data_IF_400050917694
#
_entry.id   IF_400050917694
#
_cell.length_a   1.000
_cell.length_b   1.000
_cell.length_c   1.000
_cell.angle_alpha   90.00
_cell.angle_beta   90.00
_cell.angle_gamma   90.00
#
_symmetry.space_group_name_H-M   'P 1'
#
loop_
_entity.id
_entity.type
_entity.pdbx_description
1 polymer ?
#
# COMPACT_ATOMS: atom_id res chain seq x y z
N UNK A 1 -22.60 -5.21 -24.89
CA UNK A 1 -21.51 -4.44 -24.68
C UNK A 1 -20.89 -4.87 -23.80
N UNK A 2 -19.36 -5.75 -23.16
CA UNK A 2 -19.22 -6.30 -22.28
C UNK A 2 -18.57 -4.90 -21.68
N UNK A 3 -18.79 -4.75 -20.31
CA UNK A 3 -17.64 -3.88 -19.42
C UNK A 3 -16.36 -4.03 -18.53
N UNK A 4 -15.93 -5.63 -19.09
CA UNK A 4 -15.08 -6.04 -18.20
C UNK A 4 -13.87 -5.27 -18.90
N UNK A 5 -13.98 -4.21 -18.72
CA UNK A 5 -12.89 -2.93 -18.93
C UNK A 5 -11.73 -3.03 -18.42
N UNK A 6 -10.51 -4.11 -18.97
CA UNK A 6 -8.93 -3.80 -18.65
C UNK A 6 -8.56 -2.67 -19.52
N UNK A 7 -7.66 -2.22 -18.38
CA UNK A 7 -6.91 -0.86 -18.91
C UNK A 7 -6.62 -0.86 -20.43
N UNK A 8 -6.63 -0.76 -21.72
CA UNK A 8 -6.02 -1.35 -22.26
C UNK A 8 -4.82 -1.43 -22.31
N UNK A 9 -3.98 -2.02 -23.14
CA UNK A 9 -2.34 -1.71 -23.38
C UNK A 9 -2.40 -0.71 -24.61
N UNK A 10 -2.66 0.47 -24.62
CA UNK A 10 -2.28 1.76 -25.87
C UNK A 10 -0.46 1.88 -25.09
N UNK A 11 0.01 2.21 -26.41
CA UNK A 11 0.73 2.99 -26.30
C UNK A 11 0.61 4.60 -25.90
N UNK A 12 0.85 4.95 -24.02
CA UNK A 12 0.54 5.81 -23.70
C UNK A 12 1.37 7.14 -23.79
N UNK A 13 1.00 8.15 -24.76
CA UNK A 13 1.78 9.35 -24.00
C UNK A 13 2.03 9.77 -22.97
N UNK A 14 3.50 10.78 -22.85
CA UNK A 14 4.35 10.71 -21.37
C UNK A 14 3.92 12.26 -21.25
N UNK A 15 4.18 12.81 -19.68
CA UNK A 15 3.96 14.39 -19.46
C UNK A 15 3.14 15.20 -20.19
N UNK A 16 3.39 16.48 -20.35
CA UNK A 16 2.41 17.21 -21.17
C UNK A 16 1.29 16.63 -21.93
N UNK A 17 2.13 15.63 -22.97
CA UNK A 17 1.22 15.50 -24.61
C UNK A 17 0.30 14.16 -23.79
N UNK A 18 0.20 13.42 -22.44
CA UNK A 18 -0.53 12.87 -21.92
C UNK A 18 -2.03 13.95 -21.12
N UNK A 19 -1.36 14.88 -21.03
CA UNK A 19 -2.49 15.65 -20.03
C UNK A 19 -2.97 16.55 -21.33
N UNK A 20 -2.53 16.57 -22.36
CA UNK A 20 -3.54 17.08 -23.61
C UNK A 20 -3.90 16.20 -24.32
N UNK A 21 -3.93 15.35 -24.58
CA UNK A 21 -4.70 14.18 -24.61
C UNK A 21 -5.83 14.09 -24.25
N UNK A 22 -5.70 13.41 -22.46
CA UNK A 22 -6.77 13.42 -22.01
C UNK A 22 -7.80 14.53 -21.82
N UNK A 23 -7.38 15.80 -21.49
CA UNK A 23 -8.22 17.10 -21.56
C UNK A 23 -8.86 17.00 -22.92
N UNK A 24 -8.76 16.65 -24.14
CA UNK A 24 -9.61 16.64 -25.08
C UNK A 24 -10.02 15.46 -25.28
N UNK A 25 -9.80 14.20 -24.59
CA UNK A 25 -11.30 13.11 -24.77
C UNK A 25 -12.10 13.53 -23.15
N UNK A 26 -11.65 14.33 -22.32
CA UNK A 26 -12.53 14.28 -21.20
C UNK A 26 -13.48 15.88 -21.82
N UNK A 27 -13.39 16.50 -22.41
CA UNK A 27 -13.64 17.72 -23.21
C UNK A 27 -15.07 16.72 -24.47
N UNK A 28 -14.98 15.98 -24.58
CA UNK A 28 -16.30 15.24 -25.58
C UNK A 28 -16.88 15.49 -25.20
N UNK A 29 -18.58 15.76 -25.99
CA UNK A 29 -19.70 15.71 -25.60
C UNK A 29 -20.61 15.24 -24.59
N UNK A 30 -19.79 13.77 -24.19
CA UNK A 30 -20.35 12.97 -23.18
C UNK A 30 -19.22 12.51 -22.11
N UNK A 31 -18.81 13.28 -21.36
CA UNK A 31 -17.68 13.10 -20.55
C UNK A 31 -17.47 11.61 -19.69
N UNK A 32 -18.76 11.28 -19.76
CA UNK A 32 -19.59 9.45 -18.83
C UNK A 32 -19.88 8.74 -19.31
N UNK A 33 -19.88 9.31 -21.13
CA UNK A 33 -19.73 8.20 -22.06
C UNK A 33 -19.21 6.70 -21.68
N UNK A 34 -19.19 5.61 -21.97
CA UNK A 34 -18.32 4.18 -22.38
C UNK A 34 -17.11 4.93 -22.91
N UNK A 35 -17.31 5.45 -23.91
CA UNK A 35 -15.64 5.78 -24.75
C UNK A 35 -14.89 7.13 -23.76
N UNK A 36 -15.36 7.83 -23.20
CA UNK A 36 -14.96 8.51 -22.09
C UNK A 36 -14.71 8.27 -20.86
N UNK A 37 -15.15 7.27 -20.14
CA UNK A 37 -15.08 6.40 -19.35
C UNK A 37 -13.50 5.48 -19.24
N UNK A 38 -13.78 4.94 -20.23
CA UNK A 38 -12.26 4.31 -21.03
C UNK A 38 -11.15 4.92 -21.24
N UNK A 39 -11.13 5.99 -21.78
CA UNK A 39 -10.12 6.90 -21.83
C UNK A 39 -9.69 7.67 -20.81
N UNK A 40 -10.76 7.54 -19.87
CA UNK A 40 -10.08 8.26 -18.35
C UNK A 40 -8.88 7.35 -17.68
N UNK A 41 -9.88 6.06 -17.57
CA UNK A 41 -9.10 4.69 -16.94
C UNK A 41 -7.85 4.54 -17.83
N UNK A 42 -7.78 4.92 -19.46
CA UNK A 42 -6.32 4.32 -19.89
C UNK A 42 -5.13 5.86 -19.15
N UNK A 43 -5.79 6.74 -18.71
CA UNK A 43 -5.20 8.18 -18.54
C UNK A 43 -4.79 7.50 -17.11
N UNK A 44 -5.76 7.06 -16.51
CA UNK A 44 -5.27 6.88 -14.68
C UNK A 44 -4.00 6.24 -14.49
N UNK A 45 -3.61 4.71 -15.92
CA UNK A 45 -2.56 3.52 -15.63
C UNK A 45 -1.36 5.23 -16.04
N UNK A 46 -1.90 5.81 -17.37
CA UNK A 46 -0.91 6.65 -17.54
C UNK A 46 -0.06 7.21 -16.72
N UNK A 47 -1.27 8.38 -15.97
CA UNK A 47 -0.59 9.02 -14.84
C UNK A 47 0.37 8.21 -13.85
N UNK A 48 0.11 6.77 -13.25
CA UNK A 48 0.67 6.24 -12.75
C UNK A 48 1.72 5.00 -13.06
N UNK A 49 1.35 5.05 -14.41
CA UNK A 49 3.53 4.64 -15.06
C UNK A 49 4.65 5.47 -14.98
N UNK A 50 3.67 7.24 -15.42
CA UNK A 50 4.55 8.34 -15.43
C UNK A 50 5.25 8.47 -14.00
N UNK A 51 4.04 8.38 -13.04
CA UNK A 51 4.73 8.24 -11.76
C UNK A 51 6.11 6.84 -11.66
N UNK A 52 6.04 5.88 -12.14
CA UNK A 52 6.64 4.75 -11.64
C UNK A 52 8.04 4.86 -12.88
N UNK A 53 8.14 5.97 -13.62
CA UNK A 53 9.70 6.09 -14.15
C UNK A 53 10.11 7.15 -13.83
N UNK A 54 9.18 7.76 -13.02
CA UNK A 54 10.10 9.30 -12.31
C UNK A 54 9.66 8.76 -10.35
N UNK A 55 10.03 7.83 -9.86
CA UNK A 55 10.12 7.95 -8.77
C UNK A 55 10.97 8.76 -7.87
N UNK A 56 10.88 9.59 -6.67
CA UNK A 56 11.28 10.43 -5.69
C UNK A 56 10.78 9.59 -4.51
N UNK A 57 12.34 9.48 -3.68
CA UNK A 57 12.07 9.61 -2.29
C UNK A 57 11.80 10.14 -1.23
N UNK A 58 10.97 9.60 -0.05
CA UNK A 58 10.16 10.70 1.09
C UNK A 58 10.93 11.85 1.47
N UNK A 59 10.40 12.90 1.27
CA UNK A 59 10.04 14.07 1.51
C UNK A 59 11.56 14.59 0.13
N UNK A 60 11.38 13.95 -1.05
CA UNK A 60 11.86 14.50 -2.29
C UNK A 60 11.56 14.63 -3.54
N UNK A 61 10.13 14.53 -3.22
CA UNK A 61 8.88 14.40 -4.00
C UNK A 61 8.39 15.92 -4.69
N UNK A 62 9.28 16.32 -5.26
CA UNK A 62 9.18 17.65 -5.54
C UNK A 62 8.32 17.87 -7.36
N UNK A 63 8.62 16.85 -7.93
CA UNK A 63 8.51 16.81 -9.03
C UNK A 63 7.17 16.06 -9.16
N UNK A 64 7.50 15.14 -8.16
CA UNK A 64 5.78 13.58 -8.31
C UNK A 64 4.60 15.10 -7.96
N UNK A 65 4.91 15.76 -6.38
CA UNK A 65 3.75 16.71 -6.26
C UNK A 65 3.03 17.75 -7.60
N UNK A 66 4.53 18.72 -8.11
CA UNK A 66 4.27 19.64 -9.47
C UNK A 66 3.52 18.22 -10.32
N UNK A 67 3.96 17.55 -10.64
CA UNK A 67 2.93 16.75 -11.72
C UNK A 67 1.43 16.08 -11.19
N UNK A 68 1.16 15.78 -9.97
CA UNK A 68 -0.37 15.76 -10.02
C UNK A 68 -0.91 17.26 -9.42
N UNK A 69 -0.07 18.45 -9.06
CA UNK A 69 -0.99 19.56 -9.01
C UNK A 69 -1.30 19.59 -10.25
N UNK A 70 -0.22 20.09 -11.59
CA UNK A 70 -0.75 20.34 -12.59
C UNK A 70 -1.62 19.56 -13.64
N UNK A 71 -1.82 17.92 -12.63
CA UNK A 71 -2.73 17.12 -13.58
C UNK A 71 -3.84 17.21 -12.85
N UNK A 72 -3.93 17.54 -11.30
CA UNK A 72 -5.58 18.06 -10.57
C UNK A 72 -6.07 19.07 -11.59
N UNK A 73 -5.13 20.81 -11.53
CA UNK A 73 -5.30 21.76 -12.43
C UNK A 73 -5.81 21.30 -13.72
N UNK A 74 -5.43 20.74 -14.38
CA UNK A 74 -4.82 20.83 -15.69
C UNK A 74 -6.26 19.62 -16.59
N UNK A 75 -6.57 18.70 -15.70
CA UNK A 75 -7.60 17.54 -16.19
C UNK A 75 -8.79 17.89 -15.35
N UNK A 76 -8.82 17.70 -13.91
CA UNK A 76 -9.73 18.31 -12.98
C UNK A 76 -10.88 19.60 -13.01
N UNK A 77 -9.83 20.28 -13.42
CA UNK A 77 -10.41 21.66 -13.27
C UNK A 77 -10.23 22.46 -11.76
N UNK A 78 -9.60 21.72 -11.02
CA UNK A 78 -9.35 22.32 -10.02
C UNK A 78 -8.75 24.02 -9.36
N UNK A 79 -9.13 24.51 -8.79
CA UNK A 79 -9.28 25.81 -8.33
C UNK A 79 -7.14 25.57 -7.95
N UNK A 80 -6.42 26.10 -7.99
CA UNK A 80 -5.27 26.10 -7.40
C UNK A 80 -5.27 26.59 -5.93
N UNK A 81 -6.52 27.26 -5.82
CA UNK A 81 -6.30 27.91 -4.07
C UNK A 81 -7.33 26.98 -3.58
N UNK A 82 -7.77 25.80 -3.65
CA UNK A 82 -7.97 24.54 -3.59
C UNK A 82 -7.29 23.73 -2.73
N UNK A 83 -5.57 24.32 -3.24
CA UNK A 83 -4.70 23.02 -2.98
C UNK A 83 -3.42 23.68 -2.39
N UNK A 84 -2.99 22.94 -1.41
CA UNK A 84 -1.62 23.56 -0.50
C UNK A 84 -1.28 22.25 0.03
N UNK A 85 0.01 23.33 -0.39
CA UNK A 85 1.40 21.94 0.43
C UNK A 85 1.50 21.89 2.00
N UNK A 86 1.79 20.80 1.95
CA UNK A 86 1.98 20.41 3.37
C UNK A 86 3.52 19.09 3.48
N UNK A 87 3.33 19.27 4.74
CA UNK A 87 5.02 18.42 5.25
C UNK A 87 6.07 18.29 4.22
N UNK A 88 6.53 19.32 3.37
CA UNK A 88 7.56 20.16 2.93
C UNK A 88 6.96 19.30 1.37
N UNK A 89 6.29 18.02 1.41
CA UNK A 89 6.33 17.64 -0.39
C UNK A 89 5.18 17.46 -0.73
N UNK A 90 4.50 16.86 0.55
CA UNK A 90 2.94 16.54 0.44
C UNK A 90 1.92 17.57 -0.43
N UNK A 91 1.08 17.32 -0.59
CA UNK A 91 -0.42 17.61 -1.09
C UNK A 91 -1.57 17.88 -0.48
N UNK A 92 -2.45 19.00 0.07
CA UNK A 92 -3.80 18.48 0.46
C UNK A 92 -4.83 19.20 -0.63
N UNK A 93 -5.71 18.70 -0.88
CA UNK A 93 -6.56 19.28 -2.15
C UNK A 93 -7.96 19.17 -1.30
N UNK A 94 -8.77 20.19 -1.44
CA UNK A 94 -10.02 20.33 -1.07
C UNK A 94 -10.87 20.56 -2.06
N UNK A 95 -12.44 19.14 -2.33
CA UNK A 95 -12.79 19.72 -2.92
C UNK A 95 -14.32 20.18 -2.28
N UNK A 96 -14.95 21.41 -2.70
CA UNK A 96 -16.21 21.57 -1.97
C UNK A 96 -17.26 21.06 -2.49
N UNK A 97 -18.17 20.32 -1.97
CA UNK A 97 -19.54 19.87 -2.94
C UNK A 97 -20.62 21.16 -3.01
N UNK A 98 -21.08 21.45 -3.96
CA UNK A 98 -22.05 22.20 -4.49
C UNK A 98 -23.65 21.52 -3.69
N UNK A 99 -23.89 22.02 -2.14
CA UNK A 99 -25.16 22.04 -2.00
C UNK A 99 -25.42 22.61 -0.68
N UNK A 100 -26.31 22.40 0.03
CA UNK A 100 -26.42 22.69 1.48
C UNK A 100 -26.07 21.16 2.10
N UNK A 101 -25.18 22.10 3.50
CA UNK A 101 -24.93 20.76 4.74
C UNK A 101 -25.60 19.45 4.21
N UNK A 102 -25.44 18.66 4.27
CA UNK A 102 -25.43 17.09 4.62
C UNK A 102 -27.21 16.83 5.24
N UNK A 103 -28.07 17.04 5.03
CA UNK A 103 -29.15 15.91 5.89
C UNK A 103 -28.97 14.38 5.96
N UNK A 104 -27.62 13.87 5.78
CA UNK A 104 -27.48 12.69 6.26
C UNK A 104 -27.80 12.66 7.50
N UNK A 105 -28.09 11.31 7.83
CA UNK A 105 -28.41 10.83 9.54
C UNK A 105 -27.09 10.59 9.79
N UNK A 106 -26.06 10.82 9.07
CA UNK A 106 -24.41 10.48 9.91
C UNK A 106 -23.80 12.41 10.14
N UNK A 107 -24.82 13.25 10.40
CA UNK A 107 -24.02 14.73 9.94
C UNK A 107 -22.80 15.03 9.53
N UNK A 108 -22.10 14.14 9.15
CA UNK A 108 -20.50 14.81 8.50
C UNK A 108 -21.02 15.68 7.35
N UNK A 109 -19.66 16.32 7.15
CA UNK A 109 -19.45 17.42 6.59
C UNK A 109 -18.32 17.01 5.31
N UNK A 110 -17.36 16.99 6.08
CA UNK A 110 -15.90 16.66 5.65
C UNK A 110 -15.30 15.29 5.88
N UNK A 111 -14.80 14.15 4.44
CA UNK A 111 -13.79 13.21 4.81
C UNK A 111 -12.79 13.58 4.20
N UNK A 112 -11.84 12.67 4.59
CA UNK A 112 -10.33 12.67 4.01
C UNK A 112 -10.25 11.58 3.12
N UNK A 113 -9.56 11.58 2.04
CA UNK A 113 -9.21 10.27 1.20
C UNK A 113 -7.75 10.35 1.07
N UNK A 114 -7.03 9.10 1.83
CA UNK A 114 -5.34 9.31 1.50
C UNK A 114 -4.89 8.61 0.17
N UNK A 115 -4.09 9.17 -0.40
CA UNK A 115 -3.36 8.32 -1.29
C UNK A 115 -1.98 9.00 -1.06
N UNK A 116 -0.42 8.39 -0.68
CA UNK A 116 0.50 8.50 -0.78
C UNK A 116 1.52 8.08 -2.08
N UNK A 117 2.52 8.94 -2.35
CA UNK A 117 3.09 9.24 -3.65
C UNK A 117 4.95 9.11 -3.82
N UNK A 118 5.36 8.26 -2.44
CA UNK A 118 6.82 7.86 -2.56
C UNK A 118 7.28 7.19 -2.60
N UNK A 119 8.52 7.19 -3.24
CA UNK A 119 9.94 5.53 -3.48
C UNK A 119 10.20 4.95 -2.72
N UNK A 120 10.62 3.44 -2.49
CA UNK A 120 11.37 3.44 -2.19
C UNK A 120 12.91 3.62 -2.19
N UNK A 121 14.37 3.89 -1.65
CA UNK A 121 15.53 3.88 -2.13
C UNK A 121 15.93 2.38 -2.53
N UNK A 122 15.33 1.33 -3.44
CA UNK A 122 15.73 0.47 -4.14
C UNK A 122 16.17 0.48 -5.31
N UNK A 123 16.88 0.09 -6.25
CA UNK A 123 16.72 -0.20 -7.51
C UNK A 123 15.91 -1.49 -8.05
N UNK A 124 15.30 -0.56 -8.87
CA UNK A 124 14.37 -1.38 -9.74
C UNK A 124 14.95 -2.67 -10.57
N UNK A 125 14.77 -3.53 -10.32
CA UNK A 125 15.25 -5.39 -11.49
C UNK A 125 14.53 -5.66 -12.54
N UNK A 126 13.23 -5.07 -12.67
CA UNK A 126 11.82 -5.44 -13.73
C UNK A 126 11.69 -4.88 -15.27
N UNK A 127 13.51 -5.93 -15.78
CA UNK A 127 13.40 -5.06 -17.00
C UNK A 127 12.88 -5.80 -18.11
N UNK A 128 11.23 -5.92 -17.52
CA UNK A 128 10.21 -6.26 -18.67
C UNK A 128 9.28 -5.07 -19.18
N UNK A 129 9.31 -4.04 -18.00
CA UNK A 129 8.18 -2.83 -17.96
C UNK A 129 8.76 -2.00 -18.74
N UNK A 130 8.40 -1.33 -19.77
CA UNK A 130 8.22 -0.04 -20.77
C UNK A 130 8.36 0.88 -19.80
N UNK A 131 7.50 1.13 -18.63
CA UNK A 131 7.73 2.21 -17.98
C UNK A 131 8.23 1.74 -16.52
N UNK A 132 9.79 1.01 -16.38
CA UNK A 132 10.86 1.24 -15.40
C UNK A 132 11.03 2.40 -14.94
N UNK A 133 11.61 2.62 -13.94
CA UNK A 133 12.11 3.61 -13.24
C UNK A 133 13.65 4.35 -13.94
N UNK A 134 13.79 5.28 -14.43
CA UNK A 134 14.53 6.32 -15.38
C UNK A 134 15.45 6.51 -14.02
N UNK A 135 15.11 6.91 -12.70
CA UNK A 135 16.15 7.70 -11.59
C UNK A 135 16.20 5.94 -10.85
N UNK A 136 17.74 5.69 -11.38
CA UNK A 136 18.35 4.34 -11.14
C UNK A 136 18.88 4.59 -9.05
N UNK A 137 18.54 3.53 -8.32
CA UNK A 137 18.03 3.49 -7.29
C UNK A 137 17.39 3.53 -6.52
N UNK A 138 15.77 3.95 -7.27
CA UNK A 138 14.86 3.71 -6.97
C UNK A 138 13.98 2.92 -7.64
N UNK A 139 13.03 2.51 -6.59
CA UNK A 139 11.52 1.93 -7.46
C UNK A 139 10.42 1.67 -6.76
N UNK A 140 9.10 1.72 -7.32
CA UNK A 140 7.38 2.31 -6.81
C UNK A 140 7.09 1.29 -6.34
N UNK A 141 6.89 0.41 -5.30
CA UNK A 141 6.23 -0.80 -5.03
C UNK A 141 4.97 -0.43 -4.68
N UNK A 142 4.20 0.29 -5.92
CA UNK A 142 3.19 -0.05 -5.87
C UNK A 142 2.18 1.21 -4.71
N UNK A 143 3.43 2.04 -3.79
CA UNK A 143 3.10 2.97 -3.04
C UNK A 143 2.59 3.96 -3.48
N UNK A 144 1.65 4.91 -3.31
CA UNK A 144 0.86 5.06 -2.41
C UNK A 144 1.69 4.40 -0.75
N UNK A 145 1.57 3.35 0.07
CA UNK A 145 1.96 3.09 1.10
C UNK A 145 3.55 3.32 1.48
N UNK A 146 4.45 4.25 1.15
CA UNK A 146 5.50 4.59 2.29
C UNK A 146 6.91 5.72 2.15
N UNK A 147 5.93 6.75 2.89
CA UNK A 147 6.79 8.10 3.31
C UNK A 147 6.59 9.54 2.58
N UNK A 148 5.53 9.98 2.33
CA UNK A 148 5.37 11.26 3.29
C UNK A 148 4.61 11.23 4.48
N UNK A 149 5.27 11.09 5.51
CA UNK A 149 5.11 10.97 7.34
C UNK A 149 3.38 11.35 7.34
N UNK A 150 3.06 10.78 7.71
CA UNK A 150 1.22 11.40 7.76
C UNK A 150 1.39 12.02 9.52
N UNK A 151 2.44 11.92 10.76
CA UNK A 151 2.56 12.52 11.45
C UNK A 151 2.86 14.42 11.13
N UNK A 152 3.91 14.79 9.92
CA UNK A 152 3.97 16.16 9.56
C UNK A 152 2.61 16.80 8.61
N UNK A 153 1.74 15.87 8.35
CA UNK A 153 0.86 16.31 7.39
C UNK A 153 -0.26 16.71 8.51
N UNK A 154 0.01 15.75 10.02
CA UNK A 154 -1.45 16.09 10.37
C UNK A 154 -0.83 17.18 11.48
N UNK A 155 0.15 17.66 11.71
CA UNK A 155 0.91 18.50 12.42
C UNK A 155 0.64 19.88 11.41
N UNK A 156 0.79 19.78 10.63
CA UNK A 156 0.45 20.89 9.39
C UNK A 156 -1.10 21.12 8.96
N UNK A 157 -2.23 20.69 9.95
CA UNK A 157 -3.58 20.75 9.68
C UNK A 157 -4.10 19.41 8.68
N UNK A 158 -3.80 18.81 7.87
CA UNK A 158 -4.00 17.79 7.04
C UNK A 158 -5.43 17.36 7.39
N UNK A 159 -6.08 17.36 8.66
CA UNK A 159 -7.12 16.80 9.17
C UNK A 159 -7.90 17.83 10.32
N UNK A 160 -7.63 19.33 9.89
CA UNK A 160 -8.16 20.00 10.15
C UNK A 160 -9.88 20.39 9.48
N UNK A 161 -11.01 20.12 10.68
CA UNK A 161 -12.31 20.09 9.96
C UNK A 161 -13.06 18.74 9.41
N UNK A 162 -11.61 17.66 9.65
CA UNK A 162 -12.02 16.17 8.59
C UNK A 162 -13.10 15.44 9.82
N UNK A 163 -14.11 15.09 9.31
CA UNK A 163 -14.81 14.06 10.50
C UNK A 163 -14.21 12.57 10.63
N UNK A 164 -14.35 11.80 9.09
CA UNK A 164 -13.47 10.90 8.99
C UNK A 164 -12.34 10.78 7.87
N UNK A 165 -11.69 9.74 8.05
CA UNK A 165 -10.48 9.22 6.68
C UNK A 165 -10.52 7.94 6.37
N UNK A 166 -10.14 7.90 5.08
CA UNK A 166 -10.06 6.87 4.42
C UNK A 166 -8.71 6.65 3.55
N UNK A 167 -8.34 5.16 3.42
CA UNK A 167 -7.79 5.35 2.32
C UNK A 167 -7.64 3.32 2.00
N UNK A 168 -6.58 2.91 1.23
CA UNK A 168 -6.41 1.87 0.45
C UNK A 168 -5.09 1.36 0.48
N UNK A 169 -4.75 0.20 0.36
CA UNK A 169 -3.33 -0.52 -0.66
C UNK A 169 -3.66 -1.47 -0.97
N UNK A 170 -3.05 -1.84 -2.38
CA UNK A 170 -2.91 -2.26 -3.37
C UNK A 170 -2.10 -3.52 -2.65
N UNK A 171 -2.67 -5.03 -2.78
CA UNK A 171 -2.49 -6.08 -2.37
C UNK A 171 -2.12 -7.35 -3.50
N UNK A 172 -0.71 -7.48 -3.46
CA UNK A 172 -0.16 -8.50 -4.98
C UNK A 172 -0.94 -9.71 -4.60
N UNK A 173 -0.86 -10.07 -3.28
CA UNK A 173 -0.90 -11.74 -3.17
C UNK A 173 -2.50 -11.63 -3.27
N UNK A 174 -3.38 -10.66 -2.93
CA UNK A 174 -5.22 -11.01 -2.94
C UNK A 174 -5.80 -11.58 -4.36
N UNK A 175 -6.27 -11.81 -4.60
CA UNK A 175 -7.20 -12.04 -6.01
C UNK A 175 -7.61 -10.68 -6.30
N UNK A 176 -7.64 -10.14 -7.65
CA UNK A 176 -8.11 -9.30 -8.27
C UNK A 176 -9.80 -9.25 -8.20
N UNK A 177 -10.10 -8.08 -7.66
CA UNK A 177 -11.60 -7.85 -7.42
C UNK A 177 -12.23 -8.52 -6.01
N UNK A 178 -11.29 -8.72 -5.09
CA UNK A 178 -11.63 -8.75 -3.97
C UNK A 178 -11.04 -7.57 -3.18
N UNK A 179 -12.00 -7.64 -2.04
CA UNK A 179 -11.43 -6.19 -1.11
C UNK A 179 -11.27 -7.28 0.26
N UNK A 180 -10.13 -6.55 1.36
CA UNK A 180 -9.79 -6.76 2.17
C UNK A 180 -9.94 -5.79 2.88
N UNK A 181 -10.74 -6.08 4.10
CA UNK A 181 -11.01 -5.28 5.34
C UNK A 181 -11.34 -6.04 6.75
N UNK A 182 -11.21 -5.62 7.76
CA UNK A 182 -11.46 -6.18 9.14
C UNK A 182 -11.97 -4.74 10.02
N UNK A 183 -12.58 -5.42 11.07
CA UNK A 183 -12.48 -4.37 12.23
C UNK A 183 -11.35 -4.56 12.82
N UNK A 184 -10.86 -3.28 13.70
CA UNK A 184 -9.87 -3.75 14.90
C UNK A 184 -8.43 -3.46 13.83
N UNK A 185 -7.51 -3.63 14.79
CA UNK A 185 -5.99 -4.00 13.64
C UNK A 185 -6.12 -4.76 12.38
N UNK A 186 -5.29 -3.88 11.39
CA UNK A 186 -5.74 -4.48 10.21
C UNK A 186 -4.04 -4.28 9.57
N UNK A 187 -2.97 -3.64 9.94
CA UNK A 187 -2.15 -3.42 10.18
C UNK A 187 -1.00 -3.75 11.40
N UNK A 188 0.07 -4.24 11.16
CA UNK A 188 1.06 -3.63 12.74
C UNK A 188 1.56 -2.67 12.82
N UNK A 189 1.55 -1.89 14.10
CA UNK A 189 2.44 -0.53 14.71
C UNK A 189 4.08 -0.77 14.42
N UNK A 190 4.36 -0.71 13.60
CA UNK A 190 6.09 -0.44 13.66
C UNK A 190 6.60 0.21 14.55
N UNK A 191 7.58 -0.25 15.67
CA UNK A 191 8.69 0.39 16.39
C UNK A 191 9.95 0.10 15.80
N UNK A 192 11.17 1.23 15.98
CA UNK A 192 11.95 0.60 15.56
C UNK A 192 12.67 1.06 16.59
N UNK A 193 13.93 0.00 17.48
CA UNK A 193 14.52 -0.20 18.46
C UNK A 193 16.33 0.03 18.22
N UNK A 194 16.94 0.43 19.09
CA UNK A 194 18.41 1.02 19.23
C UNK A 194 18.73 0.10 20.86
N UNK A 195 19.78 -0.79 20.59
CA UNK A 195 20.40 -1.00 22.29
C UNK A 195 22.05 -1.03 21.63
N UNK A 196 22.39 -0.15 23.03
CA UNK A 196 24.18 -0.17 22.64
C UNK A 196 24.62 -1.13 24.30
N UNK A 197 25.21 -2.51 23.91
CA UNK A 197 26.09 -3.41 24.69
C UNK A 197 27.13 -2.72 25.14
N UNK A 198 27.57 -2.18 26.32
CA UNK A 198 28.90 -1.80 27.25
C UNK A 198 29.04 -2.36 27.73
N UNK A 199 30.66 -2.54 27.75
CA UNK A 199 31.61 -3.62 27.98
C UNK A 199 32.99 -2.93 28.72
N UNK A 200 33.77 -3.29 28.26
CA UNK A 200 34.89 -3.20 28.56
C UNK A 200 35.87 -3.80 27.51
N UNK A 201 36.64 -2.87 26.70
CA UNK A 201 37.54 -3.45 25.60
C UNK A 201 39.05 -3.81 26.69
N UNK A 202 39.63 -4.40 25.40
CA UNK A 202 40.99 -5.39 26.15
C UNK A 202 41.50 -5.85 24.98
N UNK A 203 42.23 -6.27 25.00
CA UNK A 203 43.31 -6.89 23.77
C UNK A 203 42.95 -8.67 23.70
N UNK A 204 42.26 -9.03 22.51
CA UNK A 204 42.03 -10.18 22.69
C UNK A 204 42.59 -11.45 22.90
N UNK A 205 43.94 -11.35 23.25
CA UNK A 205 44.32 -12.70 24.09
C UNK A 205 44.30 -12.71 25.82
N UNK A 206 43.69 -11.10 26.06
CA UNK A 206 43.60 -11.45 27.82
C UNK A 206 41.71 -10.86 27.96
N UNK A 207 40.94 -12.06 27.34
CA UNK A 207 39.57 -11.59 27.93
C UNK A 207 39.53 -11.53 29.55
N UNK A 208 40.06 -12.15 30.30
CA UNK A 208 39.69 -12.27 31.41
C UNK A 208 40.09 -10.68 32.28
N UNK A 209 40.62 -9.47 31.75
CA UNK A 209 40.37 -8.37 32.06
C UNK A 209 39.60 -7.52 31.79
N UNK A 210 39.25 -7.92 30.51
CA UNK A 210 38.01 -7.27 29.54
C UNK A 210 36.38 -7.58 30.09
N UNK A 211 35.55 -6.73 29.64
CA UNK A 211 34.12 -7.21 29.14
C UNK A 211 33.27 -7.59 28.19
N UNK A 212 33.12 -8.51 27.23
CA UNK A 212 33.31 -8.66 26.29
C UNK A 212 31.50 -8.49 25.93
N UNK A 213 31.07 -7.01 24.97
CA UNK A 213 29.91 -7.10 24.32
C UNK A 213 29.93 -7.53 23.43
N UNK A 214 30.55 -8.00 22.33
CA UNK A 214 30.49 -9.09 21.62
C UNK A 214 29.62 -10.18 21.93
N UNK A 215 30.28 -11.08 22.92
CA UNK A 215 29.80 -12.25 23.59
C UNK A 215 28.20 -11.84 24.06
N UNK A 216 28.07 -10.98 24.88
CA UNK A 216 26.92 -10.47 25.36
C UNK A 216 25.51 -9.92 23.97
N UNK A 217 26.28 -9.34 22.82
CA UNK A 217 25.27 -8.92 22.00
C UNK A 217 24.94 -10.00 21.47
N UNK A 218 25.41 -11.36 21.20
CA UNK A 218 25.88 -12.58 20.36
C UNK A 218 24.77 -13.49 21.30
N UNK A 219 24.30 -12.88 22.72
CA UNK A 219 23.35 -13.71 23.28
C UNK A 219 21.74 -13.04 23.27
N UNK A 220 22.23 -11.92 22.91
CA UNK A 220 20.55 -11.13 23.58
C UNK A 220 19.79 -11.68 21.84
N UNK A 221 20.88 -11.54 20.55
CA UNK A 221 20.07 -11.65 19.31
C UNK A 221 18.84 -12.53 19.57
N UNK A 222 19.46 -14.23 19.82
CA UNK A 222 18.14 -15.30 19.40
C UNK A 222 16.99 -15.34 20.80
N UNK A 223 17.16 -14.11 21.77
CA UNK A 223 15.99 -14.19 22.36
C UNK A 223 15.06 -13.03 21.96
N UNK A 224 15.34 -12.63 21.02
CA UNK A 224 14.87 -10.80 20.76
C UNK A 224 14.48 -11.56 18.80
N UNK A 225 14.78 -12.11 18.42
CA UNK A 225 14.88 -12.32 17.22
C UNK A 225 13.52 -13.54 16.74
N UNK A 226 12.45 -12.98 16.02
CA UNK A 226 11.34 -14.04 15.76
C UNK A 226 9.49 -13.82 16.20
N UNK A 227 9.14 -14.51 16.23
CA UNK A 227 7.65 -14.22 16.57
C UNK A 227 7.95 -14.60 18.23
N UNK A 228 7.22 -13.51 19.26
CA UNK A 228 7.31 -14.10 20.46
C UNK A 228 6.12 -14.40 21.09
N UNK A 229 6.47 -15.71 21.23
CA UNK A 229 5.14 -16.53 21.69
C UNK A 229 4.46 -16.42 22.65
N UNK A 230 4.65 -15.67 23.86
CA UNK A 230 3.98 -15.30 25.29
C UNK A 230 3.07 -14.28 24.91
N UNK A 231 3.26 -13.28 23.23
CA UNK A 231 2.75 -12.53 22.91
C UNK A 231 1.97 -12.19 21.64
N UNK A 232 1.44 -13.55 21.45
CA UNK A 232 0.51 -13.18 19.91
C UNK A 232 0.47 -12.85 18.79
N UNK A 233 1.04 -11.46 18.75
CA UNK A 233 0.79 -10.59 18.28
C UNK A 233 2.60 -9.78 17.69
N UNK A 234 3.65 -9.89 18.59
CA UNK A 234 4.58 -9.33 18.02
C UNK A 234 5.51 -9.64 17.68
N UNK A 235 6.13 -9.43 16.25
CA UNK A 235 7.46 -9.83 15.88
C UNK A 235 8.61 -8.47 15.88
N UNK A 236 9.45 -9.10 16.94
CA UNK A 236 10.72 -8.73 16.60
C UNK A 236 12.20 -8.68 16.30
N UNK A 237 12.46 -7.93 15.39
CA UNK A 237 13.70 -8.59 14.60
C UNK A 237 14.92 -7.37 14.35
N UNK A 238 15.91 -8.28 14.91
CA UNK A 238 17.41 -7.48 14.83
C UNK A 238 17.84 -7.58 13.40
N UNK A 239 17.89 -6.49 12.78
CA UNK A 239 17.91 -6.15 11.62
C UNK A 239 19.78 -5.48 11.49
N UNK A 240 20.51 -5.28 12.53
CA UNK A 240 21.70 -4.42 12.49
C UNK A 240 22.64 -4.97 13.35
N UNK A 241 23.99 -5.23 13.37
CA UNK A 241 24.82 -5.27 14.42
C UNK A 241 26.17 -4.83 14.04
N UNK A 242 27.08 -3.79 14.83
CA UNK A 242 27.80 -2.77 14.92
C UNK A 242 29.08 -3.25 15.71
N UNK A 243 29.97 -2.98 15.71
CA UNK A 243 31.36 -3.73 17.12
C UNK A 243 32.27 -4.23 16.67
N UNK A 244 33.17 -3.39 17.19
CA UNK A 244 34.70 -3.50 16.69
C UNK A 244 35.57 -2.81 15.39
N UNK A 245 36.41 -2.70 15.69
CA UNK A 245 37.18 -2.38 14.18
C UNK A 245 38.66 -3.15 14.02
N UNK A 246 38.80 -3.98 14.83
CA UNK A 246 39.80 -4.41 14.34
C UNK A 246 39.99 -6.04 14.94
N UNK A 247 40.67 -6.97 14.70
CA UNK A 247 40.13 -8.52 14.52
C UNK A 247 40.86 -9.17 16.05
N UNK A 248 41.41 -8.03 16.80
CA UNK A 248 42.72 -8.42 17.96
C UNK A 248 42.23 -7.57 18.93
N UNK A 249 41.17 -6.80 19.21
CA UNK A 249 40.86 -6.34 20.26
C UNK A 249 39.24 -6.33 20.26
N UNK A 250 39.22 -6.80 21.90
CA UNK A 250 37.44 -6.88 22.81
C UNK A 250 37.26 -5.24 22.26
N UNK A 251 36.31 -4.67 21.58
CA UNK A 251 35.35 -3.40 21.80
C UNK A 251 35.00 -3.27 23.11
N UNK A 252 34.52 -1.74 23.10
CA UNK A 252 34.03 -1.07 24.61
C UNK A 252 32.89 -0.91 23.89
N UNK A 253 32.18 -1.32 23.17
CA UNK A 253 30.53 -1.31 22.45
C UNK A 253 29.96 -2.11 21.80
N UNK A 254 29.02 -2.33 21.54
CA UNK A 254 28.45 -3.28 20.53
C UNK A 254 26.98 -2.33 20.43
N UNK A 255 26.73 -2.30 19.15
CA UNK A 255 25.62 -1.36 18.68
C UNK A 255 24.46 -2.48 17.85
N UNK A 256 23.14 -2.54 18.58
CA UNK A 256 22.29 -3.46 17.36
C UNK A 256 20.96 -2.35 17.24
N UNK A 257 20.03 -2.83 16.21
CA UNK A 257 19.15 -1.81 16.04
C UNK A 257 18.05 -3.04 14.87
N UNK A 258 17.07 -2.39 15.02
CA UNK A 258 16.27 -3.64 14.51
C UNK A 258 14.62 -2.83 14.10
N UNK A 259 13.71 -3.42 14.36
CA UNK A 259 12.41 -2.89 14.73
C UNK A 259 11.52 -3.88 15.53
N UNK A 260 10.61 -3.84 16.11
CA UNK A 260 9.46 -4.54 16.99
C UNK A 260 8.10 -4.35 16.23
N UNK A 261 7.02 -5.47 16.03
CA UNK A 261 6.04 -4.92 14.96
C UNK A 261 4.80 -5.89 15.91
N UNK A 262 3.98 -4.91 16.02
CA UNK A 262 3.07 -5.53 17.04
C UNK A 262 1.50 -5.30 16.41
N UNK A 263 0.58 -5.90 17.16
CA UNK A 263 -0.91 -5.69 16.79
C UNK A 263 -1.61 -4.97 18.01
N UNK A 264 -1.12 -5.13 19.26
CA UNK A 264 -1.79 -3.81 20.33
C UNK A 264 -0.43 -3.17 20.51
N UNK A 265 -0.43 -1.91 20.72
CA UNK A 265 0.68 -1.19 21.49
C UNK A 265 0.70 -1.74 23.05
N UNK A 266 -0.18 -1.61 23.51
CA UNK A 266 0.50 -2.06 25.08
C UNK A 266 1.37 -3.74 25.01
N UNK A 267 1.72 -4.33 24.06
CA UNK A 267 2.66 -5.29 23.81
C UNK A 267 3.50 -4.84 23.89
N UNK A 268 4.09 -3.55 22.91
CA UNK A 268 5.18 -2.60 23.32
C UNK A 268 5.76 -2.31 24.13
N UNK A 269 4.74 -1.54 25.41
CA UNK A 269 4.91 -1.48 26.41
C UNK A 269 5.92 -2.44 27.05
N UNK A 270 5.21 -3.53 27.31
CA UNK A 270 5.79 -4.66 28.19
C UNK A 270 7.14 -5.18 27.76
N UNK A 271 7.14 -4.88 26.23
CA UNK A 271 8.91 -5.51 25.91
C UNK A 271 9.81 -4.07 26.07
N UNK A 272 9.60 -2.65 26.19
CA UNK A 272 10.14 -1.34 26.79
C UNK A 272 10.11 -2.17 28.10
N UNK A 273 9.17 -2.27 28.76
CA UNK A 273 9.46 -3.09 30.51
C UNK A 273 10.69 -3.55 31.20
N UNK A 274 10.40 -4.63 30.57
CA UNK A 274 11.56 -5.47 30.60
C UNK A 274 13.05 -5.31 30.42
N UNK A 275 13.29 -4.44 30.47
CA UNK A 275 14.64 -3.74 30.72
C UNK A 275 15.49 -3.89 29.14
N UNK A 276 15.22 -4.78 27.98
CA UNK A 276 15.60 -5.09 26.80
C UNK A 276 16.10 -4.15 25.75
N UNK A 277 15.27 -2.65 25.87
CA UNK A 277 15.30 -1.78 24.79
C UNK A 277 16.26 -0.08 25.49
N UNK A 278 16.89 0.10 25.81
CA UNK A 278 17.49 1.15 25.99
C UNK A 278 17.62 2.65 25.03
N UNK A 279 16.70 2.91 24.18
CA UNK A 279 16.68 3.52 23.08
C UNK A 279 14.88 3.94 22.88
N UNK A 280 14.87 5.16 23.17
CA UNK A 280 13.66 6.10 22.53
C UNK A 280 13.37 6.07 21.20
N UNK A 281 12.47 5.31 20.66
CA UNK A 281 11.78 5.61 19.29
C UNK A 281 10.88 5.92 19.61
N UNK A 282 10.45 6.88 18.63
CA UNK A 282 8.98 7.11 17.87
C UNK A 282 8.04 6.19 17.78
N UNK A 283 7.08 6.01 19.21
CA UNK A 283 5.95 4.86 18.59
C UNK A 283 5.28 5.97 17.08
N UNK A 284 5.19 4.82 16.31
CA UNK A 284 3.69 4.35 15.46
C UNK A 284 2.48 4.54 16.51
N UNK A 285 1.43 4.47 15.33
CA UNK A 285 0.32 3.67 15.14
C UNK A 285 0.06 2.18 14.50
N UNK A 286 -1.08 1.44 15.37
CA UNK A 286 -1.79 0.92 14.95
C UNK A 286 -2.68 0.94 13.73
N UNK A 287 -2.71 0.52 12.65
CA UNK A 287 -3.95 0.72 11.82
C UNK A 287 -5.34 0.16 12.39
N UNK A 288 -6.29 0.86 13.16
CA UNK A 288 -7.24 0.55 13.44
C UNK A 288 -8.07 0.54 12.88
N UNK A 289 -8.87 0.38 12.04
CA UNK A 289 -10.41 0.50 12.00
C UNK A 289 -11.26 0.44 12.54
N UNK A 290 -12.08 1.88 13.57
CA UNK A 290 -12.57 1.55 14.22
C UNK A 290 -14.53 1.23 13.79
N UNK A 291 -14.78 0.42 14.70
CA UNK A 291 -15.78 -1.06 14.48
C UNK A 291 -16.76 -0.49 13.27
N UNK A 292 -17.32 0.26 13.49
CA UNK A 292 -18.20 0.50 12.51
C UNK A 292 -18.19 1.13 11.24
N UNK A 293 -16.85 1.32 10.48
CA UNK A 293 -16.49 1.87 9.31
C UNK A 293 -15.86 0.89 8.49
N UNK A 294 -15.06 -0.08 8.85
CA UNK A 294 -14.84 -1.34 8.51
C UNK A 294 -16.27 -2.15 7.80
N UNK A 295 -16.86 -2.12 8.57
CA UNK A 295 -18.26 -2.31 8.22
C UNK A 295 -19.05 -1.42 7.14
N UNK A 296 -18.80 -0.24 6.79
CA UNK A 296 -19.20 0.45 5.94
C UNK A 296 -18.68 0.66 4.21
N UNK A 297 -17.61 0.44 4.81
CA UNK A 297 -16.32 -0.34 3.42
C UNK A 297 -16.87 -1.42 2.68
N UNK A 298 -16.65 -2.79 3.75
CA UNK A 298 -17.22 -4.15 3.47
C UNK A 298 -19.01 -3.81 2.70
N UNK A 299 -19.78 -3.27 3.00
CA UNK A 299 -20.76 -3.12 2.83
C UNK A 299 -21.42 -2.81 1.53
N UNK A 300 -20.65 -1.91 1.48
CA UNK A 300 -20.32 -0.64 0.36
C UNK A 300 -19.77 -1.92 -1.00
N UNK A 301 -18.27 -2.29 -0.57
CA UNK A 301 -18.03 -3.58 -1.27
C UNK A 301 -19.02 -4.39 -1.93
N UNK A 302 -19.49 -5.43 -1.07
CA UNK A 302 -20.22 -6.01 -1.19
C UNK A 302 -21.42 -5.86 -2.09
N UNK A 303 -22.49 -4.54 -1.56
CA UNK A 303 -23.04 -3.95 -2.76
C UNK A 303 -22.17 -3.34 -4.08
N UNK A 304 -21.42 -2.85 -4.07
CA UNK A 304 -21.08 -2.56 -5.60
C UNK A 304 -20.17 -3.76 -6.61
N UNK A 305 -19.91 -4.62 -5.77
CA UNK A 305 -19.59 -6.16 -6.66
C UNK A 305 -20.26 -7.22 -6.63
N UNK A 306 -21.25 -6.88 -6.00
CA UNK A 306 -23.27 -7.95 -5.88
C UNK A 306 -22.59 -9.22 -5.85
N UNK A 307 -21.44 -9.53 -4.93
CA UNK A 307 -20.66 -10.52 -4.65
C UNK A 307 -20.68 -10.48 -2.64
N UNK A 308 -20.92 -11.48 -2.15
CA UNK A 308 -20.64 -11.51 -0.74
C UNK A 308 -19.77 -11.76 -0.57
N UNK A 309 -19.00 -12.85 -1.36
CA UNK A 309 -17.45 -13.49 -1.25
C UNK A 309 -16.59 -12.80 -1.92
N UNK A 310 -17.15 -11.80 -2.07
CA UNK A 310 -15.96 -10.20 -2.88
C UNK A 310 -15.01 -9.32 -1.47
N UNK A 311 -16.03 -9.91 -0.17
CA UNK A 311 -14.84 -9.36 0.53
C UNK A 311 -14.39 -10.50 1.35
N UNK A 312 -13.27 -10.10 1.83
CA UNK A 312 -12.45 -10.90 3.02
C UNK A 312 -11.98 -10.27 3.99
N UNK A 313 -11.74 -10.89 4.92
CA UNK A 313 -10.57 -10.68 6.44
C UNK A 313 -9.67 -11.71 6.04
N UNK A 314 -9.34 -12.61 5.44
CA UNK A 314 -8.10 -13.72 4.95
C UNK A 314 -6.87 -12.80 4.89
N UNK A 315 -6.15 -13.08 5.20
CA UNK A 315 -4.54 -12.77 5.39
C UNK A 315 -4.51 -11.21 6.49
N UNK A 316 -5.35 -10.76 7.10
CA UNK A 316 -5.55 -9.95 7.69
C UNK A 316 -5.62 -10.61 9.51
N UNK A 317 -4.70 -10.09 10.42
CA UNK A 317 -3.90 -8.18 10.03
C UNK A 317 -3.06 -8.81 9.93
N UNK A 318 -2.16 -7.66 9.00
CA UNK A 318 -0.92 -7.98 8.02
C UNK A 318 0.62 -7.34 9.36
N UNK A 319 1.23 -8.06 9.36
CA UNK A 319 2.70 -7.69 9.97
C UNK A 319 3.55 -6.69 9.49
N UNK A 320 3.07 -5.97 8.23
CA UNK A 320 3.34 -5.14 7.83
C UNK A 320 2.87 -3.52 8.37
N UNK A 321 3.57 -2.90 8.44
CA UNK A 321 2.92 -1.61 8.63
C UNK A 321 2.65 0.17 8.17
N UNK A 322 1.67 0.81 8.34
CA UNK A 322 1.07 1.49 7.48
C UNK A 322 1.14 2.95 8.59
N UNK A 323 1.88 4.25 8.10
CA UNK A 323 1.11 5.21 8.57
C UNK A 323 0.09 6.15 8.89
N UNK A 324 -0.43 5.24 7.49
CA UNK A 324 -2.19 5.92 7.77
C UNK A 324 -2.78 5.34 9.43
N UNK A 325 -2.17 4.60 9.83
CA UNK A 325 -2.49 4.62 11.12
C UNK A 325 -2.27 5.86 12.11
N UNK A 326 -1.22 6.85 12.05
CA UNK A 326 -1.34 8.03 12.57
C UNK A 326 -2.45 8.85 12.30
N UNK A 327 -3.22 8.58 11.23
CA UNK A 327 -4.70 9.54 10.70
C UNK A 327 -5.93 8.88 11.77
N UNK A 328 -5.91 7.12 11.64
CA UNK A 328 -6.75 6.45 12.17
C UNK A 328 -7.07 6.93 13.54
N UNK A 329 -5.90 7.53 14.45
CA UNK A 329 -5.53 8.02 15.90
C UNK A 329 -6.05 9.58 16.48
N UNK A 330 -6.07 10.07 15.00
CA UNK A 330 -6.95 11.61 15.30
C UNK A 330 -8.37 11.60 14.94
N UNK A 331 -8.42 10.82 13.63
CA UNK A 331 -10.07 11.06 13.47
C UNK A 331 -10.60 9.69 13.12
N UNK A 332 -11.89 8.86 12.88
CA UNK A 332 -12.75 7.97 12.39
C UNK A 332 -12.48 7.61 11.33
N UNK A 333 -11.61 6.06 10.94
CA UNK A 333 -11.51 5.86 9.43
C UNK A 333 -12.03 4.47 9.21
N UNK A 334 -11.09 4.23 7.77
CA UNK A 334 -10.64 2.49 7.88
C UNK A 334 -9.97 2.43 6.87
N UNK A 335 -8.99 1.49 6.90
CA UNK A 335 -7.62 1.40 5.67
C UNK A 335 -8.05 -0.23 5.54
N UNK A 336 -8.16 -0.39 3.66
CA UNK A 336 -8.66 -1.95 3.28
C UNK A 336 -7.57 -2.29 2.38
N UNK A 337 -7.61 -3.57 1.74
CA UNK A 337 -6.65 -4.09 0.82
C UNK A 337 -7.88 -4.26 -0.30
N UNK A 338 -7.29 -3.74 -1.94
CA UNK A 338 -7.48 -4.36 -3.27
C UNK A 338 -6.51 -5.12 -4.02
N UNK A 339 -7.36 -6.47 -3.80
CA UNK A 339 -6.00 -7.41 -4.84
C UNK A 339 -5.87 -7.14 -5.95
N UNK A 340 -4.62 -7.50 -6.36
CA UNK A 340 -3.71 -6.89 -7.73
C UNK A 340 -3.78 -8.29 -8.64
N UNK A 341 -3.95 -9.21 -7.91
CA UNK A 341 -3.28 -11.40 -8.58
C UNK A 341 -4.60 -11.28 -9.28
N UNK A 342 -4.05 -11.58 -10.66
CA UNK A 342 -5.14 -12.18 -11.75
C UNK A 342 -5.30 -13.34 -11.41
N UNK A 343 -4.06 -13.96 -11.04
CA UNK A 343 -4.20 -15.84 -10.97
C UNK A 343 -4.49 -16.12 -9.86
N UNK A 344 -5.58 -17.03 -9.35
CA UNK A 344 -6.11 -17.55 -7.94
C UNK A 344 -5.52 -18.49 -7.31
N UNK A 345 -4.47 -18.29 -6.56
CA UNK A 345 -4.10 -18.70 -5.69
C UNK A 345 -4.81 -18.87 -4.78
N UNK A 346 -4.32 -20.44 -4.26
CA UNK A 346 -4.88 -21.30 -3.15
C UNK A 346 -4.00 -21.29 -1.96
N UNK A 347 -4.29 -21.03 -0.52
CA UNK A 347 -3.32 -21.54 0.58
C UNK A 347 -1.90 -20.70 0.49
N UNK A 348 -1.06 -21.37 1.31
CA UNK A 348 0.03 -20.82 1.95
C UNK A 348 0.70 -20.05 0.61
N UNK A 349 0.86 -20.20 -0.77
CA UNK A 349 0.85 -19.87 -1.99
C UNK A 349 0.71 -18.23 -2.15
N UNK A 350 -0.37 -17.89 -1.08
CA UNK A 350 -0.41 -16.56 -0.91
C UNK A 350 0.28 -15.50 -0.44
N UNK A 351 1.52 -16.29 0.14
CA UNK A 351 2.33 -15.15 1.30
C UNK A 351 3.75 -15.42 0.91
N UNK A 352 3.77 -15.65 -0.39
CA UNK A 352 5.54 -16.20 -1.32
C UNK A 352 5.40 -16.89 -2.55
N UNK A 353 4.36 -16.90 -3.45
CA UNK A 353 4.84 -17.48 -4.36
C UNK A 353 4.70 -16.46 -5.40
N UNK A 354 6.39 -16.17 -5.58
CA UNK A 354 6.81 -15.50 -6.56
C UNK A 354 6.54 -16.48 -8.11
N UNK A 355 5.60 -16.75 -8.70
CA UNK A 355 4.99 -17.77 -9.74
C UNK A 355 4.66 -17.27 -11.14
N UNK A 356 4.38 -15.68 -10.98
CA UNK A 356 4.31 -15.05 -12.11
C UNK A 356 5.21 -14.05 -12.34
N UNK A 357 5.52 -13.20 -13.33
CA UNK A 357 5.93 -11.87 -13.68
C UNK A 357 5.07 -10.68 -12.86
N UNK A 358 3.57 -11.02 -12.76
CA UNK A 358 2.85 -10.09 -12.27
C UNK A 358 2.59 -9.47 -10.86
N UNK A 359 2.99 -10.85 -10.29
CA UNK A 359 2.66 -10.89 -8.62
C UNK A 359 3.88 -11.27 -7.34
N UNK A 360 4.64 -10.17 -8.09
CA UNK A 360 6.16 -9.71 -6.92
C UNK A 360 4.92 -8.96 -5.97
N UNK A 361 5.32 -9.30 -4.49
CA UNK A 361 5.40 -8.89 -3.41
C UNK A 361 5.90 -7.39 -2.96
N UNK A 362 5.36 -7.00 -2.43
CA UNK A 362 5.32 -5.11 -2.18
C UNK A 362 7.42 -5.28 -2.03
N UNK A 363 7.84 -4.53 -2.11
CA UNK A 363 9.42 -4.33 -2.17
C UNK A 363 10.28 -5.08 -2.71
N UNK A 364 9.44 -6.01 -3.51
CA UNK A 364 10.86 -6.47 -4.49
C UNK A 364 10.86 -5.60 -5.30
N UNK A 365 12.34 -6.33 -6.02
CA UNK A 365 12.96 -5.20 -7.10
C UNK A 365 12.51 -5.75 -8.76
N UNK A 366 11.44 -6.71 -7.89
CA UNK A 366 10.77 -7.07 -9.59
C UNK A 366 9.40 -6.82 -9.24
N UNK A 367 8.81 -5.89 -8.50
CA UNK A 367 7.18 -5.44 -8.64
C UNK A 367 6.75 -4.94 -9.53
N UNK A 368 5.30 -5.31 -9.89
CA UNK A 368 4.44 -4.81 -10.84
C UNK A 368 3.04 -4.44 -10.40
N UNK A 369 2.48 -3.87 -10.83
CA UNK A 369 1.24 -3.63 -10.05
C UNK A 369 0.40 -3.33 -11.36
N UNK A 370 -1.08 -4.15 -11.13
CA UNK A 370 -2.33 -3.99 -12.12
C UNK A 370 -2.86 -3.04 -11.82
N UNK A 371 -2.91 -2.77 -12.99
CA UNK A 371 -2.96 -1.01 -13.70
C UNK A 371 -4.59 -1.29 -13.37
N UNK A 372 -5.42 -2.30 -13.36
CA UNK A 372 -6.95 -2.10 -13.48
C UNK A 372 -7.25 -2.51 -12.05
N UNK A 373 -6.25 -2.72 -10.97
CA UNK A 373 -6.85 -2.36 -9.57
C UNK A 373 -7.33 -0.64 -9.40
N UNK A 374 -6.61 0.40 -10.05
CA UNK A 374 -6.88 2.02 -10.12
C UNK A 374 -8.03 2.53 -10.66
N UNK A 375 -9.21 2.34 -11.69
CA UNK A 375 -10.89 2.40 -11.45
C UNK A 375 -11.16 1.69 -11.04
N UNK A 376 -10.98 0.82 -10.31
CA UNK A 376 -11.96 -0.20 -9.42
C UNK A 376 -11.43 1.05 -7.99
N UNK A 377 -10.38 1.44 -7.05
CA UNK A 377 -10.34 2.20 -6.28
C UNK A 377 -11.05 3.59 -6.53
N UNK A 378 -10.51 4.38 -7.36
CA UNK A 378 -11.06 5.15 -7.86
C UNK A 378 -12.92 5.37 -7.79
N UNK A 379 -13.24 4.65 -8.64
CA UNK A 379 -15.13 4.49 -8.63
C UNK A 379 -15.36 3.92 -6.81
N UNK A 380 -14.56 2.96 -6.14
CA UNK A 380 -15.34 2.71 -4.90
C UNK A 380 -14.84 4.12 -4.21
N UNK A 381 -13.56 4.86 -3.88
CA UNK A 381 -13.60 5.96 -3.53
C UNK A 381 -14.89 6.79 -3.68
N UNK A 382 -15.51 7.34 -5.09
CA UNK A 382 -16.61 8.14 -5.47
C UNK A 382 -17.72 7.75 -4.30
N UNK A 383 -17.73 6.46 -4.65
CA UNK A 383 -19.12 5.43 -3.89
C UNK A 383 -18.81 6.10 -2.58
N UNK A 384 -17.87 5.88 -2.06
CA UNK A 384 -17.79 5.93 -0.63
C UNK A 384 -18.33 7.55 -0.13
N UNK A 385 -17.36 8.51 -0.96
CA UNK A 385 -18.11 9.67 -0.49
C UNK A 385 -19.94 9.82 -0.36
N UNK A 386 -20.21 9.51 -1.70
CA UNK A 386 -21.83 9.60 -1.55
C UNK A 386 -22.40 8.99 -0.75
N UNK A 387 -21.95 7.58 -0.42
CA UNK A 387 -22.51 7.08 1.00
C UNK A 387 -22.47 7.62 2.57
N UNK A 388 -20.78 8.22 2.65
CA UNK A 388 -20.82 8.43 4.00
C UNK A 388 -21.18 9.90 3.93
N UNK A 389 -21.22 11.15 2.63
CA UNK A 389 -21.84 11.92 3.04
C UNK A 389 -23.54 12.45 1.98
N UNK A 390 -23.82 11.12 2.26
CA UNK A 390 -25.04 11.28 1.99
C UNK A 390 -25.68 11.85 0.47
N UNK A 391 -24.82 11.83 -0.10
CA UNK A 391 -24.60 12.89 -1.67
C UNK A 391 -25.43 11.80 -2.80
N UNK A 392 -25.48 12.29 -3.86
CA UNK A 392 -25.22 11.31 -4.88
C UNK A 392 -25.13 12.43 -6.37
N UNK A 393 -23.79 11.86 -6.65
CA UNK A 393 -22.98 12.51 -7.24
C UNK A 393 -22.96 12.52 -9.30
N UNK A 394 -22.89 10.85 -8.94
CA UNK A 394 -23.44 10.25 -9.95
C UNK A 394 -24.40 8.59 -10.03
N UNK A 395 -25.43 8.62 -10.97
CA UNK A 395 -26.29 7.79 -11.20
C UNK A 395 -25.29 6.12 -11.71
N UNK A 396 -25.56 4.92 -10.89
CA UNK A 396 -25.22 3.79 -11.51
C UNK A 396 -25.02 3.60 -12.82
N UNK A 397 -25.80 4.47 -13.87
CA UNK A 397 -25.51 4.40 -15.12
C UNK A 397 -24.74 5.03 -15.62
N UNK A 398 -24.44 5.94 -15.19
CA UNK A 398 -23.17 7.30 -15.69
C UNK A 398 -21.77 6.89 -14.99
N UNK A 399 -21.39 6.21 -14.05
CA UNK A 399 -20.46 5.71 -13.63
C UNK A 399 -20.60 4.77 -13.07
N UNK A 400 -20.51 3.60 -13.94
CA UNK A 400 -20.60 1.82 -13.26
C UNK A 400 -19.36 1.26 -13.21
N UNK A 401 -19.32 0.43 -12.38
CA UNK A 401 -18.63 -0.20 -10.89
C UNK A 401 -17.46 -1.13 -12.71
N UNK A 402 -16.16 -0.82 -12.83
CA UNK A 402 -15.68 -1.68 -13.92
C UNK A 402 -15.34 -3.24 -14.11
N UNK A 403 -16.07 -3.39 -12.65
CA UNK A 403 -16.08 -5.37 -12.61
C UNK A 403 -17.63 -5.58 -13.27
N UNK A 404 -18.39 -5.26 -13.58
CA UNK A 404 -19.23 -5.32 -13.76
C UNK A 404 -19.84 -5.63 -15.48
N UNK A 405 -20.35 -6.82 -16.10
CA UNK A 405 -21.18 -6.73 -17.02
C UNK A 405 -22.10 -5.56 -17.23
N UNK A 406 -22.57 -5.90 -19.04
CA UNK A 406 -23.77 -4.71 -19.14
C UNK A 406 -25.14 -4.49 -18.62
N UNK A 407 -25.15 -6.33 -18.37
CA UNK A 407 -26.61 -6.73 -17.42
C UNK A 407 -26.06 -7.08 -15.87
N UNK A 408 -24.59 -6.21 -15.76
CA UNK A 408 -24.32 -6.34 -14.10
C UNK A 408 -24.06 -7.50 -13.35
N UNK A 409 -23.69 -8.44 -14.23
CA UNK A 409 -23.63 -9.62 -13.82
C UNK A 409 -21.87 -9.15 -13.81
N UNK A 410 -21.12 -10.46 -12.96
CA UNK A 410 -19.50 -10.21 -12.24
C UNK A 410 -18.90 -10.16 -14.14
N UNK A 411 -17.69 -9.06 -13.93
CA UNK A 411 -17.22 -9.62 -15.81
C UNK A 411 -15.70 -10.75 -15.73
N UNK A 412 -16.01 -11.68 -14.35
CA UNK A 412 -14.95 -12.65 -14.53
C UNK A 412 -15.54 -14.44 -14.78
N UNK A 413 -17.01 -13.86 -14.70
CA UNK A 413 -17.67 -15.48 -14.97
C UNK A 413 -17.76 -15.88 -16.63
N UNK A 414 -17.80 -14.92 -17.63
CA UNK A 414 -17.39 -14.99 -18.64
C UNK A 414 -16.70 -15.44 -19.32
N UNK A 415 -14.77 -15.18 -19.14
CA UNK A 415 -14.02 -15.34 -20.24
C UNK A 415 -13.71 -16.97 -19.78
N UNK A 416 -14.34 -17.72 -19.18
CA UNK A 416 -14.14 -19.14 -18.85
C UNK A 416 -15.58 -20.30 -19.66
N UNK A 417 -15.70 -20.20 -20.29
CA UNK A 417 -16.61 -21.06 -21.58
C UNK A 417 -16.95 -20.60 -22.70
N UNK A 418 -15.90 -20.88 -23.42
CA UNK A 418 -15.77 -21.37 -25.11
C UNK A 418 -15.17 -22.33 -25.44
N UNK A 419 -15.85 -23.39 -25.36
CA UNK A 419 -15.58 -24.56 -26.31
C UNK A 419 -14.70 -25.42 -26.82
N UNK A 420 -13.59 -25.29 -26.11
CA UNK A 420 -12.13 -25.82 -26.77
C UNK A 420 -12.09 -27.28 -26.40
N UNK A 421 -12.77 -28.75 -26.31
CA UNK A 421 -12.51 -29.84 -25.62
C UNK A 421 -11.30 -29.91 -25.29
N UNK A 422 -10.91 -29.95 -23.62
CA UNK A 422 -9.74 -30.39 -23.02
C UNK A 422 -9.52 -32.02 -23.51
N UNK A 423 -8.85 -32.71 -23.87
CA UNK A 423 -8.72 -33.93 -23.73
C UNK A 423 -7.76 -33.70 -22.34
N UNK A 424 -7.62 -34.68 -21.48
CA UNK A 424 -7.25 -35.00 -20.41
C UNK A 424 -5.32 -35.13 -21.05
N UNK A 425 -4.53 -34.47 -20.45
CA UNK A 425 -2.88 -34.36 -20.27
C UNK A 425 -2.75 -35.74 -19.60
N UNK A 426 -1.90 -36.45 -19.85
CA UNK A 426 -1.44 -38.01 -19.83
C UNK A 426 -0.50 -37.19 -18.68
N UNK A 427 -0.19 -38.14 -17.88
CA UNK A 427 1.49 -38.20 -16.88
C UNK A 427 2.88 -37.63 -17.52
N UNK A 428 3.08 -36.63 -17.24
CA UNK A 428 4.43 -36.28 -17.18
C UNK A 428 5.64 -36.84 -17.14
N UNK A 429 6.01 -37.15 -18.14
CA UNK A 429 7.70 -37.73 -18.36
C UNK A 429 8.62 -36.99 -17.90
N UNK A 430 9.45 -36.96 -17.02
CA UNK A 430 10.51 -36.25 -16.74
C UNK A 430 11.87 -37.04 -16.86
N UNK A 431 12.18 -36.32 -18.05
CA UNK A 431 13.94 -36.50 -18.97
C UNK A 431 14.83 -37.37 -17.97
N UNK A 432 15.04 -38.75 -18.70
CA UNK A 432 16.16 -39.46 -18.00
C UNK A 432 17.40 -38.91 -17.85
N UNK A 433 18.16 -38.95 -16.82
CA UNK A 433 19.33 -38.67 -16.77
C UNK A 433 20.26 -39.38 -17.03
N UNK A 434 21.32 -39.03 -18.02
CA UNK A 434 22.85 -39.96 -18.12
C UNK A 434 23.54 -40.34 -17.11
N UNK A 435 23.62 -41.46 -17.42
CA UNK A 435 24.61 -42.31 -16.58
C UNK A 435 26.38 -42.25 -16.80
N UNK A 436 26.70 -41.82 -15.75
CA UNK A 436 27.83 -42.08 -16.08
C UNK A 436 28.44 -42.63 -14.96
N UNK A 437 29.32 -43.33 -14.79
CA UNK A 437 29.94 -44.76 -14.15
C UNK A 437 30.65 -44.20 -12.48
#
# INVERSE_FOLDING_TARGET
MSYCRRVPAFPLSEGAALLEETATRLAAEDPLSAEALDGLFSTMASIRRHIHSNPEPGFEEVKTNAFIRQTLQSLAGLDPASMRDCAKTGLVVDIKGEGPPSAAASGLRTIALRADMDALRMTEMNRSLPYRSTNEGYLLCGHDGHMTRAKPMIEEGALDGVDECYGYHNWPAFEYGMLHVKRGAVMAHPTSFKIVVTGKGGHGSQPHVAVDPVLTAAHIVPYHHGTEPTLDSAVCSVTMIHGGEVSNVIPDQVEMQGTLRDLDPTVCETMYRREIVAGACAAGASTTSREWRADAVADLARKLLRREEAVSEDGLPMMGAEDFSEFLHKVPGAFWFLGGNEEKLNGWARLGAAGSRSNCMCHNTAFDFNDNVSPMAAVFFVRLVEERLGCSLYSEAELPFPLLEADGAPAWEGSGANGGKKQPAGPIQLPAGKKAK
#
